data_IF_654001004775
#
_entry.id   IF_654001004775
#
_cell.length_a   1.000
_cell.length_b   1.000
_cell.length_c   1.000
_cell.angle_alpha   90.00
_cell.angle_beta   90.00
_cell.angle_gamma   90.00
#
_symmetry.space_group_name_H-M   'P 1'
#
loop_
_entity.id
_entity.type
_entity.pdbx_description
1 polymer ?
#
# COMPACT_ATOMS: atom_id res chain seq x y z
N UNK A 1 14.98 -0.94 -1.13
CA UNK A 1 14.28 -0.99 -2.38
C UNK A 1 12.55 -1.01 -2.23
N UNK A 2 11.83 -0.17 -1.77
CA UNK A 2 10.82 -0.49 -1.55
C UNK A 2 9.84 -1.33 -2.58
N UNK A 3 9.38 -2.64 -2.57
CA UNK A 3 8.92 -4.06 -3.30
C UNK A 3 7.49 -4.18 -2.96
N UNK A 4 6.40 -3.36 -3.15
CA UNK A 4 4.57 -3.80 -2.82
C UNK A 4 4.63 -4.99 -3.07
N UNK A 5 4.30 -6.00 -1.92
CA UNK A 5 3.41 -7.41 -2.65
C UNK A 5 2.37 -7.24 -3.32
N UNK A 6 2.43 -7.92 -3.79
CA UNK A 6 1.02 -7.81 -5.46
C UNK A 6 0.60 -9.25 -5.37
N UNK A 7 -0.53 -9.53 -4.94
CA UNK A 7 -1.20 -10.63 -5.62
C UNK A 7 -2.45 -10.61 -6.60
N UNK A 8 -2.30 -11.05 -7.47
CA UNK A 8 -3.62 -11.25 -8.74
C UNK A 8 -4.15 -11.99 -8.64
N UNK A 9 -5.37 -12.36 -8.94
CA UNK A 9 -6.37 -13.25 -9.70
C UNK A 9 -7.34 -13.46 -9.95
N UNK A 10 -7.42 -13.07 -11.05
CA UNK A 10 -8.70 -12.40 -12.10
C UNK A 10 -8.32 -10.93 -12.67
N UNK A 11 -9.71 -10.35 -12.22
CA UNK A 11 -10.21 -8.86 -11.86
C UNK A 11 -10.34 -8.38 -10.64
N UNK A 12 -9.34 -9.24 -9.75
CA UNK A 12 -8.99 -9.00 -8.23
C UNK A 12 -7.40 -8.89 -7.87
N UNK A 13 -7.15 -7.75 -7.18
CA UNK A 13 -5.95 -7.80 -6.66
C UNK A 13 -5.34 -7.58 -5.47
N UNK A 14 -4.80 -7.98 -4.42
CA UNK A 14 -4.24 -7.25 -3.27
C UNK A 14 -3.07 -6.69 -3.37
N UNK A 15 -2.66 -5.60 -3.37
CA UNK A 15 -1.74 -4.96 -2.90
C UNK A 15 -1.21 -4.66 -1.22
N UNK A 16 -0.08 -5.21 -0.84
CA UNK A 16 0.11 -5.08 -0.01
C UNK A 16 2.00 -3.84 0.35
N UNK A 17 1.60 -2.64 0.98
CA UNK A 17 3.16 -1.85 0.62
C UNK A 17 3.04 -1.33 2.07
N UNK A 18 3.84 -0.97 2.50
CA UNK A 18 4.20 -0.17 3.27
C UNK A 18 4.59 1.51 3.37
N UNK A 19 3.85 1.88 3.99
CA UNK A 19 3.23 3.38 3.98
C UNK A 19 4.77 4.31 4.84
N UNK A 20 4.80 5.11 3.41
CA UNK A 20 6.09 6.16 3.62
C UNK A 20 6.19 7.75 2.72
N UNK A 21 5.18 8.01 2.23
CA UNK A 21 5.06 9.31 1.82
C UNK A 21 3.33 10.32 1.92
N UNK A 22 3.91 11.58 2.72
CA UNK A 22 3.30 12.68 2.41
C UNK A 22 3.92 13.76 1.86
N UNK A 23 3.86 14.27 1.11
CA UNK A 23 4.68 15.73 0.16
C UNK A 23 5.85 15.21 0.21
N UNK A 24 6.39 14.18 -0.67
CA UNK A 24 7.77 13.61 -0.30
C UNK A 24 8.44 13.43 0.71
N UNK A 25 7.94 13.52 2.01
CA UNK A 25 8.53 13.01 3.01
C UNK A 25 7.80 12.02 3.75
N UNK A 26 8.72 11.08 4.62
CA UNK A 26 8.18 9.93 5.14
C UNK A 26 7.17 10.85 6.49
N UNK A 27 5.93 10.76 6.62
CA UNK A 27 5.29 11.23 7.51
C UNK A 27 4.68 10.39 9.26
N UNK A 28 4.64 8.97 8.70
CA UNK A 28 4.60 8.12 9.55
C UNK A 28 4.75 6.63 8.62
N UNK A 29 5.11 5.50 9.65
CA UNK A 29 5.91 3.87 8.94
C UNK A 29 4.19 3.18 9.38
N UNK A 30 4.54 2.38 8.82
CA UNK A 30 3.13 1.71 8.76
C UNK A 30 2.85 0.83 7.50
N UNK A 31 2.05 0.06 7.44
CA UNK A 31 0.97 -0.84 6.38
C UNK A 31 -0.04 -0.59 5.79
N UNK A 32 -0.45 -0.52 4.11
CA UNK A 32 -1.48 -0.28 3.15
C UNK A 32 -1.67 -1.39 2.53
N UNK A 33 -3.10 -1.70 2.89
CA UNK A 33 -3.31 -2.95 1.84
C UNK A 33 -4.78 -2.43 1.25
N UNK A 34 -4.48 -2.80 0.07
CA UNK A 34 -5.25 -2.29 -0.66
C UNK A 34 -6.01 -3.37 -1.39
N UNK A 35 -6.88 -3.41 -2.12
CA UNK A 35 -8.19 -4.48 -2.61
C UNK A 35 -8.38 -4.20 -3.45
N UNK A 36 -8.13 -4.26 -5.24
CA UNK A 36 -8.32 -3.41 -6.42
C UNK A 36 -9.59 -4.56 -6.93
N UNK A 37 -10.14 -3.73 -7.74
CA UNK A 37 -11.27 -4.46 -8.34
C UNK A 37 -11.17 -4.15 -9.94
N UNK A 38 -10.83 -4.68 -11.20
CA UNK A 38 -10.95 -4.38 -12.48
C UNK A 38 -12.27 -4.15 -12.96
N UNK A 39 -12.26 -2.79 -13.63
CA UNK A 39 -13.60 -2.34 -14.37
C UNK A 39 -13.32 -2.09 -15.87
N UNK A 40 -13.91 -1.80 -16.68
CA UNK A 40 -13.68 -0.99 -17.87
C UNK A 40 -12.97 -0.26 -17.99
N UNK A 41 -13.18 0.58 -17.08
CA UNK A 41 -12.21 2.08 -16.59
C UNK A 41 -11.18 1.49 -16.30
N UNK A 42 -10.74 0.53 -15.66
CA UNK A 42 -9.30 0.14 -15.48
C UNK A 42 -9.30 -0.17 -13.98
N UNK A 43 -8.38 -0.76 -13.23
CA UNK A 43 -8.23 -0.40 -11.71
C UNK A 43 -8.96 0.66 -10.94
N UNK A 44 -10.14 0.01 -9.78
CA UNK A 44 -10.23 0.60 -9.03
C UNK A 44 -10.38 -0.31 -7.08
N UNK A 45 -9.75 0.78 -6.58
CA UNK A 45 -10.10 0.27 -4.96
C UNK A 45 -11.52 0.85 -4.51
N UNK A 46 -11.58 -1.09 -4.27
CA UNK A 46 -12.39 -1.28 -4.24
C UNK A 46 -12.68 -1.52 -2.15
N UNK A 47 -11.75 -1.60 -1.76
CA UNK A 47 -10.82 -1.16 0.06
C UNK A 47 -9.95 -0.89 0.31
N UNK A 48 -9.53 -0.46 0.99
CA UNK A 48 -8.47 0.07 1.66
C UNK A 48 -8.45 -0.01 3.56
N UNK A 49 -7.20 -0.33 3.82
CA UNK A 49 -6.66 -0.51 5.16
C UNK A 49 -5.32 -0.15 5.56
N UNK A 50 -5.21 0.37 6.49
CA UNK A 50 -3.65 1.18 6.86
C UNK A 50 -3.96 1.50 8.49
N UNK A 51 -2.40 1.15 8.36
CA UNK A 51 -1.73 1.34 10.54
C UNK A 51 -0.97 2.20 10.15
N UNK A 52 -0.81 2.80 10.90
CA UNK A 52 -0.02 4.03 11.75
C UNK A 52 0.90 3.71 12.58
N UNK A 53 2.51 3.22 12.63
CA UNK A 53 2.76 2.94 13.50
C UNK A 53 4.06 4.37 13.24
N UNK A 54 4.56 4.97 14.14
CA UNK A 54 5.42 6.10 14.69
C UNK A 54 6.50 6.03 14.91
N UNK A 55 7.13 4.80 15.38
CA UNK A 55 7.88 4.21 15.78
C UNK A 55 8.48 2.76 15.33
N UNK A 56 8.03 2.12 14.41
CA UNK A 56 8.02 1.01 13.31
C UNK A 56 8.29 1.32 12.84
N UNK A 57 9.27 2.49 12.13
CA UNK A 57 10.44 2.42 11.18
C UNK A 57 11.23 1.44 10.80
N UNK A 58 11.58 0.75 9.80
CA UNK A 58 12.54 0.06 9.51
C UNK A 58 13.81 0.63 9.04
N UNK A 59 14.84 0.50 9.29
CA UNK A 59 16.49 1.37 8.63
C UNK A 59 16.05 1.64 7.12
N UNK A 60 15.34 0.77 6.43
CA UNK A 60 15.07 1.06 5.02
C UNK A 60 13.98 1.90 4.49
N UNK A 61 13.44 2.41 5.86
CA UNK A 61 12.47 3.18 5.84
C UNK A 61 12.83 5.07 6.51
N UNK A 62 14.25 5.12 6.87
CA UNK A 62 14.26 6.22 7.40
C UNK A 62 15.52 6.58 6.69
#
# INVERSE_FOLDING_TARGET
MYAPKIEVDGDFALVWADTSFVDGKTSHCGVNSFNLVRTEAGWRIANAASTIDPNGCTEAEK
#
